data_IF_001382102369
#
_entry.id   IF_001382102369
#
_cell.length_a   1.000
_cell.length_b   1.000
_cell.length_c   1.000
_cell.angle_alpha   90.00
_cell.angle_beta   90.00
_cell.angle_gamma   90.00
#
_symmetry.space_group_name_H-M   'P 1'
#
loop_
_entity.id
_entity.type
_entity.pdbx_description
1 polymer ?
#
# COMPACT_ATOMS: atom_id res chain seq x y z
N UNK A 1 7.68 -11.47 -0.56
CA UNK A 1 8.32 -10.03 -1.16
C UNK A 1 8.16 -8.75 -0.39
N UNK A 2 8.94 -8.43 -0.44
CA UNK A 2 8.72 -6.93 0.27
C UNK A 2 7.77 -5.48 -1.49
N UNK A 3 7.02 -5.41 -0.87
CA UNK A 3 5.96 -4.31 -1.57
C UNK A 3 5.46 -2.92 -0.85
N UNK A 4 5.90 -1.75 -1.92
CA UNK A 4 4.77 -0.99 -1.60
C UNK A 4 3.19 -1.25 -1.89
N UNK A 5 2.13 -0.73 -1.00
CA UNK A 5 0.58 -0.46 -1.97
C UNK A 5 0.43 0.75 -1.34
N UNK A 6 0.67 1.91 -2.58
CA UNK A 6 0.28 3.30 -2.53
C UNK A 6 -1.57 2.67 -2.76
N UNK A 7 -2.36 3.48 -2.41
CA UNK A 7 -3.63 3.86 -2.04
C UNK A 7 -3.72 5.00 -2.50
N UNK A 8 -4.43 5.80 -3.10
CA UNK A 8 -4.90 7.22 -3.31
C UNK A 8 -6.29 7.33 -3.56
N UNK A 9 -7.13 7.78 -2.63
CA UNK A 9 -8.47 7.24 -2.74
C UNK A 9 -9.38 8.99 -3.12
N UNK A 10 -10.36 8.26 -4.14
CA UNK A 10 -10.97 9.20 -4.43
C UNK A 10 -11.91 10.43 -3.59
N UNK A 11 -11.49 11.76 -3.88
CA UNK A 11 -12.19 11.97 -2.64
C UNK A 11 -13.52 12.62 -2.32
N UNK A 12 -14.56 12.46 -3.76
CA UNK A 12 -16.04 12.32 -3.34
C UNK A 12 -16.32 10.67 -2.20
N UNK A 13 -15.91 9.66 -2.72
CA UNK A 13 -16.39 8.38 -1.75
C UNK A 13 -15.35 8.06 -0.57
N UNK A 14 -14.30 9.05 -0.44
CA UNK A 14 -13.09 8.95 0.46
C UNK A 14 -14.31 9.75 1.61
N UNK A 15 -15.05 10.94 1.28
CA UNK A 15 -15.79 11.61 1.81
C UNK A 15 -17.06 11.18 2.57
N UNK A 16 -17.40 10.31 1.53
CA UNK A 16 -18.68 9.80 1.50
C UNK A 16 -18.42 9.16 2.77
N UNK A 17 -17.76 7.80 2.52
CA UNK A 17 -16.90 6.59 3.53
C UNK A 17 -16.53 7.28 5.02
N UNK A 18 -16.42 8.51 5.34
CA UNK A 18 -16.17 9.04 6.55
C UNK A 18 -17.25 9.32 7.04
N UNK A 19 -18.37 9.95 6.53
CA UNK A 19 -19.76 10.05 7.02
C UNK A 19 -20.34 8.88 7.33
N UNK A 20 -19.92 7.83 6.68
CA UNK A 20 -20.34 6.32 6.87
C UNK A 20 -19.93 5.71 8.04
N UNK A 21 -18.95 6.48 8.47
CA UNK A 21 -17.73 5.52 9.44
C UNK A 21 -16.89 3.92 8.93
N UNK A 22 -17.11 3.86 7.55
CA UNK A 22 -16.64 3.17 7.35
C UNK A 22 -15.03 3.32 6.76
N UNK A 23 -14.79 4.56 6.46
CA UNK A 23 -13.32 4.72 5.92
C UNK A 23 -12.06 3.81 7.11
N UNK A 24 -12.38 4.35 8.57
CA UNK A 24 -11.65 4.20 9.33
C UNK A 24 -12.13 2.29 9.68
N UNK A 25 -12.63 1.43 8.98
CA UNK A 25 -13.26 0.55 9.45
C UNK A 25 -12.35 -0.54 8.10
N UNK A 26 -12.43 0.38 6.75
CA UNK A 26 -11.74 -0.50 5.99
C UNK A 26 -10.11 -0.17 5.93
N UNK A 27 -9.30 0.87 6.29
CA UNK A 27 -8.29 0.87 6.65
C UNK A 27 -7.64 0.26 7.87
N UNK A 28 -8.23 -0.17 9.03
CA UNK A 28 -8.03 -1.17 10.12
C UNK A 28 -8.22 -2.59 9.39
N UNK A 29 -9.23 -3.15 8.63
CA UNK A 29 -8.94 -4.30 8.20
C UNK A 29 -7.65 -4.61 7.12
N UNK A 30 -7.79 -3.80 6.40
CA UNK A 30 -6.28 -3.58 5.58
C UNK A 30 -4.99 -3.47 6.40
N UNK A 31 -4.93 -2.73 7.42
CA UNK A 31 -3.85 -3.14 8.21
C UNK A 31 -3.64 -4.17 8.91
N UNK A 32 -5.01 -5.23 10.02
CA UNK A 32 -5.19 -6.54 10.19
C UNK A 32 -4.76 -7.16 9.33
N UNK A 33 -5.31 -7.58 7.89
CA UNK A 33 -4.55 -8.14 7.01
C UNK A 33 -3.36 -8.38 6.49
N UNK A 34 -3.17 -7.07 6.23
CA UNK A 34 -1.61 -7.39 5.64
C UNK A 34 -0.15 -7.13 6.63
N UNK A 35 -0.58 -6.80 7.92
CA UNK A 35 0.16 -6.71 8.83
C UNK A 35 1.88 -6.18 8.68
N UNK A 36 1.58 -4.57 7.76
CA UNK A 36 2.55 -4.17 7.31
C UNK A 36 3.43 -3.67 8.41
N UNK A 37 4.86 -4.03 8.00
CA UNK A 37 5.77 -3.36 8.58
C UNK A 37 5.79 -2.09 8.83
N UNK A 38 5.16 -1.03 7.85
CA UNK A 38 5.11 0.35 7.87
C UNK A 38 3.72 0.72 7.26
N UNK A 39 2.77 1.90 7.71
CA UNK A 39 2.01 2.40 6.79
C UNK A 39 2.40 4.04 7.41
N UNK A 40 2.07 4.74 6.40
CA UNK A 40 2.24 6.70 6.33
C UNK A 40 1.04 6.55 5.35
N UNK A 41 0.37 7.97 5.83
CA UNK A 41 -0.99 8.40 5.74
C UNK A 41 -0.56 9.54 5.21
N UNK A 42 -0.76 10.12 4.26
CA UNK A 42 -0.81 11.45 4.03
C UNK A 42 -1.12 12.48 2.42
N UNK A 43 -1.20 13.54 2.13
CA UNK A 43 -1.90 14.30 1.00
C UNK A 43 -1.19 13.98 0.04
N UNK A 44 -1.70 13.54 -1.71
CA UNK A 44 -1.14 13.35 -2.57
C UNK A 44 -1.83 13.66 -3.66
N UNK A 45 -0.67 14.87 -4.15
CA UNK A 45 -2.37 15.18 -5.75
C UNK A 45 -3.78 15.85 -5.09
N UNK A 46 -3.87 16.56 -3.85
CA UNK A 46 -4.74 16.84 -3.00
C UNK A 46 -5.47 15.98 -2.74
N UNK A 47 -5.58 14.31 -2.74
CA UNK A 47 -5.94 13.55 -2.41
C UNK A 47 -5.62 12.23 -1.23
N UNK A 48 -6.53 11.26 -0.42
CA UNK A 48 -6.04 10.91 0.68
C UNK A 48 -5.44 10.11 0.04
N UNK A 49 -4.21 9.51 0.67
CA UNK A 49 -3.60 8.46 0.62
C UNK A 49 -2.78 8.00 1.19
N UNK A 50 -2.52 7.06 1.49
CA UNK A 50 -1.92 5.54 2.10
C UNK A 50 -0.32 4.89 1.02
N UNK A 51 0.81 4.86 2.09
CA UNK A 51 1.97 4.25 1.83
C UNK A 51 2.00 2.46 2.69
N UNK A 52 1.74 1.71 2.31
CA UNK A 52 2.07 0.50 3.40
C UNK A 52 2.98 -0.43 2.72
N UNK A 53 3.42 -0.81 3.53
CA UNK A 53 4.87 -0.86 3.36
C UNK A 53 4.87 -3.04 4.10
N UNK A 54 4.62 -3.91 3.33
CA UNK A 54 4.13 -5.21 3.87
C UNK A 54 4.88 -6.18 2.91
N UNK A 55 4.91 -7.44 3.04
CA UNK A 55 5.16 -8.68 2.64
C UNK A 55 4.22 -9.44 2.41
N UNK A 56 4.01 -9.25 0.82
CA UNK A 56 3.51 -10.51 -0.20
C UNK A 56 3.76 -11.48 -0.56
N UNK A 57 3.04 -12.43 0.09
CA UNK A 57 3.63 -13.69 -0.18
C UNK A 57 2.91 -14.56 -1.57
N UNK A 58 2.31 -13.86 -2.21
CA UNK A 58 1.48 -15.00 -3.28
C UNK A 58 0.89 -13.66 -4.05
N UNK A 59 1.61 -13.46 -5.61
CA UNK A 59 0.18 -12.32 -6.47
C UNK A 59 -0.64 -12.29 -6.39
N UNK A 60 -1.50 -13.86 -6.63
CA UNK A 60 -2.94 -14.02 -6.40
C UNK A 60 -3.53 -13.06 -5.38
N UNK A 61 -2.95 -12.66 -4.38
CA UNK A 61 -3.36 -12.10 -3.39
C UNK A 61 -3.86 -10.29 -3.65
N UNK A 62 -3.10 -9.83 -4.58
CA UNK A 62 -3.28 -8.50 -5.16
C UNK A 62 -4.73 -8.28 -5.25
N UNK A 63 -5.85 -9.02 -6.00
CA UNK A 63 -7.29 -8.22 -5.76
C UNK A 63 -7.60 -8.82 -4.92
N UNK A 64 -7.80 -9.28 -3.83
CA UNK A 64 -8.48 -9.37 -2.38
C UNK A 64 -8.13 -8.27 -1.90
N UNK A 65 -6.66 -7.82 -1.59
CA UNK A 65 -6.30 -6.68 -1.02
C UNK A 65 -6.54 -5.21 -1.84
N UNK A 66 -6.78 -5.30 -3.16
CA UNK A 66 -7.11 -3.92 -4.02
C UNK A 66 -8.89 -3.66 -3.70
N UNK A 67 -9.05 -4.68 -3.87
CA UNK A 67 -10.63 -4.58 -4.27
C UNK A 67 -11.70 -3.70 -3.16
N UNK A 68 -11.16 -4.03 -1.91
CA UNK A 68 -12.18 -2.92 -0.71
C UNK A 68 -11.27 -1.44 -0.93
N UNK A 69 -10.51 -1.16 -1.73
CA UNK A 69 -10.11 0.16 -2.07
C UNK A 69 -10.69 0.60 -3.29
N UNK A 70 -11.02 0.27 -4.28
CA UNK A 70 -11.63 0.36 -5.30
C UNK A 70 -12.90 0.37 -5.25
N UNK A 71 -13.71 -1.17 -4.93
CA UNK A 71 -15.03 -0.73 -4.62
C UNK A 71 -16.26 0.47 -3.59
N UNK A 72 -14.95 0.52 -2.53
CA UNK A 72 -16.06 1.54 -1.34
C UNK A 72 -15.18 2.59 -1.43
N UNK A 73 -13.94 2.95 -2.02
CA UNK A 73 -13.24 4.31 -1.84
C UNK A 73 -12.66 5.03 -3.34
N UNK A 74 -13.50 3.90 -4.30
CA UNK A 74 -12.41 4.72 -5.88
C UNK A 74 -11.02 5.12 -5.93
N UNK A 75 -10.21 4.20 -5.26
CA UNK A 75 -8.90 4.87 -5.11
C UNK A 75 -8.37 4.14 -6.47
N UNK A 76 -7.22 4.66 -6.57
CA UNK A 76 -5.96 4.42 -7.49
C UNK A 76 -4.96 3.63 -6.26
N UNK A 77 -4.41 2.38 -7.31
CA UNK A 77 -3.76 1.37 -6.38
C UNK A 77 -2.61 1.10 -7.39
N UNK A 78 -1.11 1.38 -6.66
CA UNK A 78 0.12 0.94 -7.45
C UNK A 78 0.69 0.20 -6.25
N UNK A 79 1.51 -0.81 -7.19
CA UNK A 79 2.17 -2.08 -6.39
C UNK A 79 3.38 -1.57 -6.90
N UNK A 80 4.80 -1.48 -5.98
CA UNK A 80 6.13 -2.00 -6.30
C UNK A 80 6.79 -2.41 -5.67
N UNK A 81 7.57 -3.94 -5.95
CA UNK A 81 8.71 -4.25 -4.80
C UNK A 81 9.45 -2.96 -4.60
N UNK A 82 9.87 -2.94 -3.27
CA UNK A 82 10.65 -1.93 -2.86
C UNK A 82 11.96 -3.07 -2.09
N UNK A 83 13.41 -1.85 -2.10
CA UNK A 83 14.42 -2.49 -0.81
C UNK A 83 14.27 -1.44 0.31
N UNK A 84 14.63 -2.67 1.27
CA UNK A 84 15.48 -2.11 2.57
C UNK A 84 17.01 -1.52 2.44
N UNK A 85 17.53 -1.07 3.48
CA UNK A 85 18.83 -0.81 3.27
C UNK A 85 19.75 -1.84 3.19
N UNK A 86 20.12 -3.44 3.81
CA UNK A 86 20.27 -4.35 3.86
C UNK A 86 20.15 -4.95 2.63
N UNK A 87 18.66 -4.72 2.04
CA UNK A 87 18.47 -5.59 0.33
C UNK A 87 19.61 -4.82 -0.50
N UNK A 88 19.48 -3.13 -0.43
CA UNK A 88 20.86 -2.37 -1.36
C UNK A 88 21.72 -2.57 -1.33
N UNK A 89 21.53 -2.77 0.34
CA UNK A 89 23.50 -3.00 0.38
C UNK A 89 24.13 -4.47 -0.23
N UNK A 90 23.52 -5.40 -0.09
CA UNK A 90 23.57 -6.51 -1.05
C UNK A 90 23.33 -6.70 -2.41
N UNK A 91 22.03 -5.83 -3.16
CA UNK A 91 22.44 -5.82 -4.79
C UNK A 91 23.30 -5.25 -4.55
N UNK A 92 23.71 -3.79 -4.19
CA UNK A 92 25.09 -3.33 -4.62
C UNK A 92 26.36 -3.94 -4.30
N UNK A 93 26.62 -4.99 -3.38
CA UNK A 93 27.98 -5.41 -3.42
C UNK A 93 27.96 -6.16 -4.38
N UNK A 94 26.88 -7.35 -4.84
CA UNK A 94 26.69 -8.16 -5.84
C UNK A 94 26.89 -7.52 -7.45
N UNK A 95 26.80 -6.26 -7.47
CA UNK A 95 27.38 -5.27 -8.89
C UNK A 95 28.61 -5.29 -8.64
N UNK A 96 29.33 -4.54 -7.95
CA UNK A 96 30.63 -4.50 -7.78
C UNK A 96 32.02 -5.65 -7.95
N UNK A 97 31.32 -6.43 -6.91
CA UNK A 97 32.06 -7.93 -7.38
C UNK A 97 31.95 -8.71 -8.37
N UNK A 98 31.03 -8.16 -9.90
CA UNK A 98 31.42 -8.90 -10.88
C UNK A 98 31.92 -7.68 -12.23
N UNK A 99 32.56 -6.50 -11.56
CA UNK A 99 33.33 -5.83 -12.37
C UNK A 99 34.65 -5.82 -12.58
#
# INVERSE_FOLDING_TARGET
>A
MRMLLKVQMDTQASNEAIRQGNLQKIVAGALESLRPEAAYFTVEDGCRTGYIFFDLEDPSRMPSISEPFFLQLGARVHYSPVMNQEDLRKGLAAMMSGS
#
